data_IF_283145367817
#
_entry.id   IF_283145367817
#
_cell.length_a   1.000
_cell.length_b   1.000
_cell.length_c   1.000
_cell.angle_alpha   90.00
_cell.angle_beta   90.00
_cell.angle_gamma   90.00
#
_symmetry.space_group_name_H-M   'P 1'
#
loop_
_entity.id
_entity.type
_entity.pdbx_description
1 polymer ?
#
# COMPACT_ATOMS: atom_id res chain seq x y z
N UNK A 1 0.14 -11.76 5.53
CA UNK A 1 -0.79 -10.50 5.93
C UNK A 1 -0.28 -9.27 5.83
N UNK A 2 -0.93 -8.21 5.26
CA UNK A 2 -0.65 -6.83 5.03
C UNK A 2 -1.21 -5.27 5.93
N UNK A 3 -0.40 -4.68 5.65
CA UNK A 3 -0.81 -3.39 6.66
C UNK A 3 -0.57 -2.35 5.41
N UNK A 4 -1.73 -1.53 5.63
CA UNK A 4 -1.31 0.18 4.54
C UNK A 4 -1.57 1.38 5.77
N UNK A 5 -0.39 2.31 5.64
CA UNK A 5 -0.32 3.36 6.05
C UNK A 5 -0.65 4.44 5.20
N UNK A 6 -1.69 4.91 5.00
CA UNK A 6 -1.99 5.75 4.11
C UNK A 6 -2.36 7.36 4.71
N UNK A 7 -1.44 8.28 4.19
CA UNK A 7 -1.50 9.58 4.47
C UNK A 7 -2.92 10.52 3.98
N UNK A 8 -3.45 11.16 4.72
CA UNK A 8 -4.78 12.10 4.84
C UNK A 8 -4.30 13.25 3.63
N UNK A 9 -2.92 14.11 4.35
CA UNK A 9 -2.22 15.05 3.96
C UNK A 9 -1.84 15.26 2.24
N UNK A 10 -1.45 13.95 1.45
CA UNK A 10 -0.48 13.70 0.32
C UNK A 10 -0.85 12.35 -0.16
N UNK A 11 -0.68 12.28 -1.67
CA UNK A 11 -0.75 10.83 -2.23
C UNK A 11 -0.20 10.08 -1.33
N UNK A 12 0.18 9.92 -0.58
CA UNK A 12 1.28 8.68 0.05
C UNK A 12 0.93 7.50 0.49
N UNK A 13 1.58 6.32 0.54
CA UNK A 13 1.32 5.00 1.18
C UNK A 13 2.40 4.66 1.38
N UNK A 14 2.54 3.71 2.71
CA UNK A 14 3.16 2.84 3.00
C UNK A 14 2.84 1.09 3.18
N UNK A 15 3.23 0.63 2.05
CA UNK A 15 2.54 -1.16 2.54
C UNK A 15 3.99 -1.74 3.11
N UNK A 16 3.59 -2.19 3.98
CA UNK A 16 3.59 -3.11 5.07
C UNK A 16 3.36 -4.99 4.86
N UNK A 17 3.94 -5.69 3.64
CA UNK A 17 3.93 -7.22 3.55
C UNK A 17 4.53 -7.82 4.63
N UNK A 18 3.51 -8.74 5.05
CA UNK A 18 4.28 -9.71 6.35
C UNK A 18 4.62 -11.16 5.26
N UNK A 19 5.71 -11.58 4.76
CA UNK A 19 6.41 -12.71 4.07
C UNK A 19 6.14 -13.90 4.89
N UNK A 20 5.03 -14.60 4.83
CA UNK A 20 4.93 -15.43 6.36
C UNK A 20 5.64 -16.83 5.55
N UNK A 21 7.20 -16.68 5.50
CA UNK A 21 7.79 -17.96 5.56
C UNK A 21 8.14 -18.73 7.02
N UNK A 22 8.08 -19.93 6.77
CA UNK A 22 8.88 -20.59 8.20
C UNK A 22 9.68 -20.63 8.95
N UNK A 23 10.57 -18.92 8.77
CA UNK A 23 11.77 -19.39 9.10
C UNK A 23 12.10 -17.44 9.98
N UNK A 24 10.85 -16.37 9.44
CA UNK A 24 11.13 -15.09 10.02
C UNK A 24 10.19 -14.38 9.80
N UNK A 25 10.01 -13.45 11.24
CA UNK A 25 8.79 -11.81 10.58
C UNK A 25 9.65 -11.05 9.59
N UNK A 26 9.97 -11.55 8.64
CA UNK A 26 10.19 -10.33 6.91
C UNK A 26 9.59 -10.04 6.41
N UNK A 27 9.12 -8.56 7.16
CA UNK A 27 8.71 -7.55 6.89
C UNK A 27 8.65 -7.14 5.39
N UNK A 28 8.35 -6.75 4.45
CA UNK A 28 8.35 -6.15 2.93
C UNK A 28 7.86 -4.97 3.37
N UNK A 29 8.99 -3.67 3.15
CA UNK A 29 8.14 -2.21 3.18
C UNK A 29 8.71 -1.55 1.75
N UNK A 30 7.39 -1.42 1.58
CA UNK A 30 7.45 -0.44 0.10
C UNK A 30 6.55 1.00 0.49
N UNK A 31 6.96 1.56 -0.55
CA UNK A 31 6.56 3.72 -0.35
C UNK A 31 6.04 3.49 -1.81
N UNK A 32 4.55 4.09 -1.84
CA UNK A 32 3.98 4.74 -3.44
C UNK A 32 3.60 6.09 -2.97
N UNK A 33 4.28 7.13 -3.59
CA UNK A 33 4.40 8.00 -4.31
C UNK A 33 3.68 8.34 -5.35
N UNK A 34 2.59 9.71 -5.18
CA UNK A 34 2.49 9.98 -6.36
C UNK A 34 0.55 9.55 -6.64
N UNK A 35 -0.45 10.24 -7.59
CA UNK A 35 -2.01 9.63 -7.90
C UNK A 35 -1.90 8.69 -8.58
N UNK A 36 -1.03 8.98 -9.72
CA UNK A 36 -0.80 8.15 -10.95
C UNK A 36 -0.38 6.24 -10.78
N UNK A 37 0.23 6.39 -9.34
CA UNK A 37 0.72 5.14 -9.49
C UNK A 37 -0.87 4.19 -8.70
N UNK A 38 -0.69 2.78 -8.67
CA UNK A 38 -1.09 1.87 -8.38
C UNK A 38 -0.55 0.98 -6.99
N UNK A 39 -1.21 0.75 -6.17
CA UNK A 39 -0.56 -0.69 -4.81
C UNK A 39 -1.07 -2.40 -5.59
N UNK A 40 -0.34 -2.65 -5.50
CA UNK A 40 -0.21 -3.91 -5.66
C UNK A 40 -0.86 -4.67 -3.84
N UNK A 41 -1.87 -5.43 -3.77
CA UNK A 41 -2.01 -6.09 -2.53
C UNK A 41 -1.85 -7.58 -2.79
N UNK A 42 -1.42 -7.95 -2.37
CA UNK A 42 -0.27 -9.50 -2.53
C UNK A 42 -1.89 -10.48 -2.01
N UNK A 43 -2.10 -10.87 -0.69
CA UNK A 43 -3.39 -11.40 -0.33
C UNK A 43 -4.45 -11.16 -0.70
N UNK A 44 -4.98 -10.35 -1.43
CA UNK A 44 -6.31 -10.35 -2.60
C UNK A 44 -5.88 -10.17 -3.80
N UNK A 45 -4.62 -10.87 -4.61
CA UNK A 45 -4.10 -10.71 -6.12
C UNK A 45 -5.14 -9.68 -6.88
N UNK A 46 -4.63 -8.50 -6.07
CA UNK A 46 -5.37 -6.96 -6.95
C UNK A 46 -4.26 -5.98 -7.04
N UNK A 47 -4.88 -5.23 -7.85
CA UNK A 47 -3.76 -4.09 -8.26
C UNK A 47 -4.84 -2.50 -7.52
N UNK A 48 -4.71 -2.06 -6.93
CA UNK A 48 -5.75 -0.72 -6.71
C UNK A 48 -5.05 0.56 -6.84
N UNK A 49 -5.19 1.28 -7.97
CA UNK A 49 -4.94 2.85 -8.17
C UNK A 49 -5.09 3.94 -7.09
N UNK A 50 -4.25 4.73 -6.98
CA UNK A 50 -4.15 5.42 -5.68
C UNK A 50 -5.10 6.86 -5.93
N UNK A 51 -5.58 6.99 -7.09
CA UNK A 51 -6.44 7.90 -7.85
C UNK A 51 -8.28 6.81 -6.53
N UNK A 52 -7.88 6.30 -6.87
CA UNK A 52 -9.34 5.34 -5.84
C UNK A 52 -9.47 5.45 -4.01
N UNK A 53 -8.13 5.55 -3.78
CA UNK A 53 -8.23 5.05 -2.29
C UNK A 53 -8.34 7.40 -1.92
N UNK A 54 -7.35 8.09 -2.91
CA UNK A 54 -7.69 9.46 -2.49
C UNK A 54 -8.68 10.21 -3.45
N UNK A 55 -9.54 9.31 -4.13
CA UNK A 55 -10.57 9.88 -4.72
C UNK A 55 -11.73 11.15 -4.13
N UNK A 56 -11.63 11.35 -2.53
CA UNK A 56 -12.40 12.73 -2.05
C UNK A 56 -11.76 13.09 -0.88
N UNK A 57 -10.02 12.97 -0.88
CA UNK A 57 -9.25 13.69 -0.25
C UNK A 57 -9.25 14.96 -0.58
N UNK A 58 -9.77 16.23 -0.58
CA UNK A 58 -8.89 17.79 -1.62
C UNK A 58 -7.86 17.71 -0.96
N UNK A 59 -6.75 17.60 -2.10
CA UNK A 59 -5.09 17.89 -1.73
C UNK A 59 -5.13 19.11 -1.67
#
# INVERSE_FOLDING_TARGET
>A
CEYLLVSQAEPYIEQYHNLDRPSGDRWQWQVYDGIERAIVLHSLNIELPMAEIYRRISL
#
